data_IF_045735666702
#
_entry.id   IF_045735666702
#
_cell.length_a   1.000
_cell.length_b   1.000
_cell.length_c   1.000
_cell.angle_alpha   90.00
_cell.angle_beta   90.00
_cell.angle_gamma   90.00
#
_symmetry.space_group_name_H-M   'P 1'
#
loop_
_entity.id
_entity.type
_entity.pdbx_description
1 polymer ?
#
# COMPACT_ATOMS: atom_id res chain seq x y z
N UNK A 1 -21.54 51.48 -20.22
CA UNK A 1 -19.80 50.90 -20.31
C UNK A 1 -19.51 49.99 -18.74
N UNK A 2 -20.35 49.80 -17.77
CA UNK A 2 -20.09 49.28 -17.00
C UNK A 2 -20.98 47.77 -17.41
N UNK A 3 -21.73 47.64 -17.64
CA UNK A 3 -22.57 46.01 -18.78
C UNK A 3 -21.18 45.70 -19.17
N UNK A 4 -20.32 46.44 -20.20
CA UNK A 4 -19.60 45.91 -21.26
C UNK A 4 -18.15 45.12 -20.23
N UNK A 5 -18.30 46.03 -19.16
CA UNK A 5 -16.59 45.51 -18.19
C UNK A 5 -17.40 43.90 -17.68
N UNK A 6 -17.98 44.09 -17.15
CA UNK A 6 -18.90 42.77 -16.34
C UNK A 6 -18.86 41.69 -17.19
N UNK A 7 -19.70 41.63 -18.72
CA UNK A 7 -19.55 40.94 -19.85
C UNK A 7 -18.11 39.99 -20.12
N UNK A 8 -17.18 40.97 -20.13
CA UNK A 8 -15.68 41.14 -20.46
C UNK A 8 -14.77 40.09 -19.09
N UNK A 9 -15.06 40.34 -17.99
CA UNK A 9 -14.97 39.82 -16.66
C UNK A 9 -15.01 38.41 -16.65
N UNK A 10 -16.61 38.20 -16.86
CA UNK A 10 -17.17 36.91 -17.14
C UNK A 10 -16.70 36.18 -18.09
N UNK A 11 -16.68 36.71 -19.72
CA UNK A 11 -16.02 36.08 -20.33
C UNK A 11 -14.51 35.63 -20.04
N UNK A 12 -13.72 35.98 -19.47
CA UNK A 12 -12.17 35.93 -19.28
C UNK A 12 -12.31 34.86 -18.09
N UNK A 13 -12.85 35.19 -17.25
CA UNK A 13 -13.36 33.98 -15.78
C UNK A 13 -13.70 32.41 -16.69
N UNK A 14 -14.84 32.44 -17.44
CA UNK A 14 -14.86 31.33 -17.97
C UNK A 14 -13.63 30.58 -18.58
N UNK A 15 -13.29 31.38 -19.65
CA UNK A 15 -11.90 30.90 -20.72
C UNK A 15 -10.77 30.46 -19.85
N UNK A 16 -10.55 31.33 -18.11
CA UNK A 16 -9.46 30.93 -17.81
C UNK A 16 -10.09 29.56 -16.84
N UNK A 17 -10.89 29.39 -16.33
CA UNK A 17 -11.67 28.35 -16.01
C UNK A 17 -11.45 27.22 -16.68
N UNK A 18 -11.55 27.18 -17.99
CA UNK A 18 -11.96 26.30 -19.11
C UNK A 18 -10.24 25.45 -19.24
N UNK A 19 -9.30 26.63 -19.62
CA UNK A 19 -7.99 26.37 -19.76
C UNK A 19 -7.37 25.44 -18.42
N UNK A 20 -7.85 26.38 -17.39
CA UNK A 20 -7.15 25.66 -15.78
C UNK A 20 -8.08 24.04 -15.80
N UNK A 21 -9.13 23.86 -16.00
CA UNK A 21 -9.55 22.35 -15.97
C UNK A 21 -8.98 21.83 -17.28
N UNK A 22 -8.68 22.17 -18.44
CA UNK A 22 -7.85 21.70 -19.45
C UNK A 22 -6.45 20.95 -18.68
N UNK A 23 -6.00 21.68 -18.65
CA UNK A 23 -4.57 21.51 -17.73
C UNK A 23 -4.50 20.26 -16.66
N UNK A 24 -5.30 20.60 -15.82
CA UNK A 24 -5.83 19.41 -15.06
C UNK A 24 -6.19 18.03 -15.21
N UNK A 25 -6.86 18.53 -16.16
CA UNK A 25 -7.54 16.66 -17.30
C UNK A 25 -6.01 16.37 -17.57
N UNK A 26 -5.12 16.91 -18.36
CA UNK A 26 -3.73 16.73 -18.74
C UNK A 26 -3.11 16.01 -18.01
N UNK A 27 -2.78 16.66 -16.64
CA UNK A 27 -1.79 16.12 -15.66
C UNK A 27 -2.19 14.83 -15.01
N UNK A 28 -3.37 15.20 -14.52
CA UNK A 28 -4.32 14.17 -13.80
C UNK A 28 -4.49 12.67 -14.97
N UNK A 29 -4.44 12.99 -16.55
CA UNK A 29 -3.95 11.52 -17.54
C UNK A 29 -2.34 10.97 -17.55
N UNK A 30 -1.72 12.48 -17.52
CA UNK A 30 -0.43 12.07 -17.01
C UNK A 30 0.21 10.91 -16.24
N UNK A 31 -0.40 10.65 -15.37
CA UNK A 31 0.01 9.14 -14.14
C UNK A 31 0.19 8.03 -15.90
N UNK A 32 1.18 7.86 -15.51
CA UNK A 32 1.83 6.36 -16.61
C UNK A 32 1.62 5.16 -15.49
N UNK A 33 0.49 4.56 -15.75
CA UNK A 33 -0.15 3.80 -15.09
C UNK A 33 0.88 2.15 -15.46
N UNK A 34 1.20 1.43 -14.61
CA UNK A 34 2.40 0.08 -14.88
C UNK A 34 1.54 -0.62 -16.03
N UNK A 35 2.10 -1.19 -16.98
CA UNK A 35 1.54 -1.91 -17.73
C UNK A 35 1.79 -2.82 -17.12
N UNK A 36 2.41 -3.71 -15.73
CA UNK A 36 2.44 -5.01 -15.80
C UNK A 36 2.15 -4.78 -14.62
N UNK A 37 1.09 -5.62 -14.17
CA UNK A 37 0.68 -5.81 -12.64
C UNK A 37 0.83 -6.94 -11.75
N UNK A 38 1.57 -8.25 -13.27
CA UNK A 38 1.90 -9.36 -11.74
C UNK A 38 2.95 -10.08 -12.35
N UNK A 39 3.87 -10.77 -11.82
CA UNK A 39 5.37 -11.07 -12.46
C UNK A 39 4.78 -12.56 -11.83
N UNK A 40 5.64 -13.72 -12.64
CA UNK A 40 6.20 -15.10 -12.07
C UNK A 40 7.06 -14.94 -11.06
N UNK A 41 6.95 -15.63 -9.88
CA UNK A 41 7.62 -16.44 -9.01
C UNK A 41 9.45 -16.08 -9.89
N UNK A 42 10.32 -15.37 -9.45
CA UNK A 42 11.53 -15.68 -9.85
C UNK A 42 12.16 -17.04 -10.01
N UNK A 43 13.17 -17.68 -11.23
CA UNK A 43 13.86 -19.04 -10.55
C UNK A 43 14.53 -19.29 -9.94
N UNK A 44 14.83 -18.14 -9.55
CA UNK A 44 16.18 -18.13 -8.24
C UNK A 44 15.61 -18.06 -6.75
N UNK A 45 14.02 -17.67 -6.86
CA UNK A 45 13.09 -17.79 -5.87
C UNK A 45 13.02 -18.93 -4.86
N UNK A 46 13.07 -19.43 -4.01
CA UNK A 46 12.14 -20.48 -3.64
C UNK A 46 11.01 -20.95 -3.44
N UNK A 47 10.25 -21.43 -4.10
CA UNK A 47 8.75 -21.51 -4.09
C UNK A 47 8.32 -22.02 -2.62
N UNK A 48 7.45 -21.17 -1.86
CA UNK A 48 6.94 -20.72 -0.45
C UNK A 48 5.57 -20.84 -0.56
N UNK A 49 4.63 -20.12 0.48
CA UNK A 49 3.51 -20.37 0.46
C UNK A 49 2.80 -18.68 -0.15
N UNK A 50 1.94 -18.65 -0.87
CA UNK A 50 1.15 -17.32 -1.51
C UNK A 50 0.91 -17.19 -0.59
N UNK A 51 0.76 -15.45 -0.19
CA UNK A 51 0.28 -14.97 0.99
C UNK A 51 -0.56 -13.62 0.16
N UNK A 52 -1.89 -13.11 0.72
CA UNK A 52 -2.36 -11.87 0.27
C UNK A 52 -2.70 -10.95 1.42
N UNK A 53 -2.11 -9.29 1.03
CA UNK A 53 -2.10 -8.45 2.11
C UNK A 53 -2.62 -7.27 1.64
N UNK A 54 -2.95 -6.89 2.34
CA UNK A 54 -4.01 -5.30 2.35
C UNK A 54 -5.31 -5.44 1.98
N UNK A 55 -6.10 -4.32 1.31
CA UNK A 55 -7.71 -4.15 1.40
C UNK A 55 -7.92 -3.93 2.67
N UNK A 56 -9.38 -3.98 2.76
CA UNK A 56 -10.03 -3.37 4.25
C UNK A 56 -9.51 -4.01 5.69
N UNK A 57 -8.31 -3.98 6.51
CA UNK A 57 -7.77 -3.94 7.60
C UNK A 57 -7.91 -5.06 8.49
N UNK A 58 -8.20 -6.36 6.97
CA UNK A 58 -7.93 -7.82 7.99
C UNK A 58 -7.47 -8.70 7.25
N UNK A 59 -6.66 -8.36 6.61
CA UNK A 59 -5.82 -9.32 5.89
C UNK A 59 -4.18 -8.83 6.16
N UNK A 60 -3.64 -9.11 7.18
CA UNK A 60 -2.24 -8.99 7.45
C UNK A 60 -1.78 -10.69 7.53
N UNK A 61 -0.57 -10.63 8.07
CA UNK A 61 -0.07 -12.11 8.53
C UNK A 61 0.81 -11.85 9.63
N UNK A 62 0.66 -12.60 10.59
CA UNK A 62 1.19 -12.51 11.62
C UNK A 62 1.92 -14.19 11.98
N UNK A 63 2.98 -13.39 12.81
CA UNK A 63 3.90 -14.92 13.40
C UNK A 63 4.41 -14.43 15.21
N UNK A 64 4.88 -14.90 15.99
CA UNK A 64 4.97 -14.72 17.40
C UNK A 64 6.23 -13.73 17.25
N UNK A 65 7.06 -12.99 16.46
CA UNK A 65 7.59 -12.38 16.06
C UNK A 65 7.28 -11.24 15.95
N UNK A 66 6.02 -10.66 15.18
CA UNK A 66 5.33 -9.37 14.58
C UNK A 66 4.18 -9.62 13.53
N UNK A 67 3.91 -8.73 13.36
CA UNK A 67 2.89 -8.53 11.80
C UNK A 67 3.22 -7.70 10.82
N UNK A 68 2.77 -7.96 9.83
CA UNK A 68 3.21 -7.91 8.16
C UNK A 68 1.70 -6.96 7.81
N UNK A 69 2.22 -6.02 7.42
CA UNK A 69 1.20 -5.10 6.88
C UNK A 69 1.16 -4.45 5.69
N UNK A 70 1.10 -3.84 4.64
CA UNK A 70 1.04 -3.24 3.46
C UNK A 70 0.85 -1.66 3.61
N UNK A 71 1.93 -0.88 4.21
CA UNK A 71 1.89 0.60 4.19
C UNK A 71 2.08 1.53 3.82
N UNK A 72 1.75 0.93 2.28
CA UNK A 72 1.88 1.85 0.94
C UNK A 72 2.06 1.47 -0.56
N UNK A 73 1.54 1.47 -1.10
CA UNK A 73 1.58 1.07 -2.93
C UNK A 73 1.23 2.34 -3.33
N UNK A 74 2.37 2.41 -4.39
CA UNK A 74 2.78 3.79 -5.21
C UNK A 74 2.95 3.48 -6.33
N UNK A 75 2.76 4.61 -7.34
CA UNK A 75 3.61 4.15 -8.86
C UNK A 75 5.10 4.89 -9.15
N UNK A 76 6.28 4.69 -9.29
CA UNK A 76 6.94 5.02 -9.42
C UNK A 76 7.80 5.03 -11.33
N UNK A 77 8.32 5.85 -11.71
CA UNK A 77 8.97 5.65 -13.03
C UNK A 77 7.82 4.39 -13.88
N UNK A 78 6.99 4.31 -13.84
CA UNK A 78 5.40 3.05 -14.33
C UNK A 78 5.75 1.70 -13.73
N UNK A 79 6.07 1.57 -12.85
CA UNK A 79 6.55 0.50 -11.91
C UNK A 79 5.71 0.74 -10.67
N UNK A 80 5.39 -0.65 -10.35
CA UNK A 80 4.52 -0.59 -9.23
C UNK A 80 5.85 -0.70 -7.59
N UNK A 81 5.06 0.08 -7.23
CA UNK A 81 6.26 0.29 -5.61
C UNK A 81 5.75 -0.15 -4.77
N UNK A 82 5.93 -1.29 -3.49
CA UNK A 82 4.95 -1.66 -2.35
C UNK A 82 5.97 -1.73 -1.12
N UNK A 83 5.41 -0.71 -0.28
CA UNK A 83 6.22 -0.43 1.51
C UNK A 83 5.60 -1.37 2.09
N UNK A 84 6.27 -2.44 2.51
CA UNK A 84 5.72 -3.16 3.37
C UNK A 84 6.24 -2.67 4.97
N UNK A 85 5.46 -2.62 6.02
CA UNK A 85 5.29 -2.38 7.50
C UNK A 85 5.32 -3.91 8.19
N UNK A 86 6.73 -3.97 8.83
CA UNK A 86 6.61 -5.42 9.37
C UNK A 86 6.83 -5.14 11.23
N UNK A 87 6.13 -4.68 11.57
CA UNK A 87 5.93 -4.70 13.46
C UNK A 87 6.36 -5.70 14.05
N UNK A 88 7.65 -5.77 14.73
CA UNK A 88 8.13 -6.51 15.50
C UNK A 88 7.53 -6.03 16.82
N UNK A 89 7.65 -7.25 17.72
CA UNK A 89 6.98 -7.32 19.13
C UNK A 89 8.30 -6.68 20.08
N UNK A 90 9.38 -7.17 19.89
CA UNK A 90 10.63 -6.90 20.73
C UNK A 90 11.93 -5.69 19.74
N UNK A 91 11.68 -5.18 19.06
CA UNK A 91 12.34 -4.95 17.99
C UNK A 91 11.93 -3.91 17.47
N UNK A 92 12.87 -3.25 16.69
CA UNK A 92 12.59 -1.72 15.56
C UNK A 92 12.08 -2.80 14.32
N UNK A 93 10.98 -1.56 13.80
CA UNK A 93 10.37 -2.15 12.66
C UNK A 93 10.86 -2.13 11.49
N UNK A 94 11.12 -2.90 11.03
CA UNK A 94 11.33 -2.83 9.48
C UNK A 94 10.43 -2.62 8.43
N UNK A 95 10.89 -1.70 7.44
CA UNK A 95 9.79 -1.71 6.23
C UNK A 95 10.63 -0.85 4.78
N UNK A 96 10.65 -2.52 4.65
CA UNK A 96 11.03 -2.59 2.96
C UNK A 96 10.05 -2.06 2.01
N UNK A 97 10.95 -1.32 0.51
CA UNK A 97 10.02 -1.34 -0.18
C UNK A 97 10.45 -2.45 -1.48
N UNK A 98 9.78 -3.18 -2.03
CA UNK A 98 9.58 -3.79 -3.40
C UNK A 98 9.07 -2.92 -4.26
N UNK A 99 9.72 -3.84 -5.16
CA UNK A 99 9.08 -3.47 -6.96
C UNK A 99 8.43 -5.25 -6.93
N UNK A 100 7.96 -5.55 -8.36
CA UNK A 100 7.39 -6.53 -8.60
C UNK A 100 8.52 -7.82 -9.04
N UNK A 101 8.60 -8.62 -8.35
CA UNK A 101 9.58 -9.50 -8.83
C UNK A 101 10.76 -9.34 -7.29
N UNK A 102 10.77 -8.16 -7.09
CA UNK A 102 11.78 -8.09 -5.93
C UNK A 102 11.23 -8.79 -4.57
N UNK A 103 12.63 -9.26 -4.09
CA UNK A 103 12.35 -9.76 -2.78
C UNK A 103 13.33 -9.32 -1.30
N UNK A 104 12.74 -9.37 -0.16
CA UNK A 104 12.78 -8.90 0.92
C UNK A 104 13.16 -9.93 2.12
N UNK A 105 14.49 -10.01 3.14
CA UNK A 105 14.15 -10.77 4.49
C UNK A 105 13.70 -10.21 5.23
N UNK A 106 12.66 -10.42 5.93
CA UNK A 106 11.89 -10.14 7.63
C UNK A 106 12.32 -10.72 8.34
N UNK A 107 12.89 -10.33 9.39
CA UNK A 107 13.86 -11.06 10.98
C UNK A 107 12.19 -11.54 11.66
N UNK A 108 12.66 -12.57 11.48
CA UNK A 108 11.90 -13.28 12.17
C UNK A 108 10.20 -14.21 11.46
N UNK A 109 10.38 -13.50 10.55
CA UNK A 109 9.33 -14.01 9.74
C UNK A 109 9.64 -15.33 8.37
N UNK A 110 11.47 -14.36 7.49
CA UNK A 110 10.99 -14.93 6.61
C UNK A 110 11.29 -13.72 5.27
N UNK A 111 11.43 -14.63 4.43
CA UNK A 111 11.80 -14.10 2.83
C UNK A 111 10.48 -13.84 1.93
N UNK A 112 10.02 -12.39 1.83
CA UNK A 112 8.94 -12.05 0.95
C UNK A 112 9.19 -11.79 -0.29
N UNK A 113 8.74 -11.76 -1.23
CA UNK A 113 8.62 -11.65 -2.90
C UNK A 113 7.22 -11.25 -3.30
N UNK A 114 7.36 -10.26 -3.85
CA UNK A 114 6.18 -9.41 -4.54
C UNK A 114 5.81 -9.74 -5.99
N UNK A 115 4.83 -10.49 -5.90
CA UNK A 115 4.41 -11.06 -7.15
C UNK A 115 3.20 -10.49 -7.95
N UNK A 116 2.66 -9.68 -7.02
CA UNK A 116 1.07 -8.70 -7.68
C UNK A 116 0.73 -8.01 -6.90
N UNK A 117 0.27 -6.88 -7.90
CA UNK A 117 -0.58 -5.80 -7.27
C UNK A 117 -2.21 -5.39 -7.79
N UNK A 118 -2.99 -5.75 -7.22
CA UNK A 118 -4.28 -5.77 -7.53
C UNK A 118 -4.93 -4.23 -6.76
N UNK A 119 -5.56 -3.72 -7.88
CA UNK A 119 -6.06 -2.20 -8.01
C UNK A 119 -7.65 -2.14 -7.17
N UNK A 120 -8.05 -2.00 -6.57
CA UNK A 120 -9.90 -1.54 -6.60
C UNK A 120 -10.31 -0.92 -7.65
N UNK A 121 -11.15 -1.52 -8.41
CA UNK A 121 -11.94 -0.86 -9.20
C UNK A 121 -11.94 0.31 -8.75
N UNK A 122 -11.40 1.58 -9.26
CA UNK A 122 -11.75 3.07 -9.42
C UNK A 122 -13.65 2.62 -9.53
N UNK A 123 -14.14 2.86 -8.33
CA UNK A 123 -15.28 3.55 -8.10
C UNK A 123 -15.12 5.39 -8.32
N UNK A 124 -16.06 5.34 -9.55
CA UNK A 124 -16.23 6.81 -9.88
C UNK A 124 -16.36 7.94 -8.74
N UNK A 125 -15.82 8.18 -8.28
CA UNK A 125 -15.63 9.16 -6.92
C UNK A 125 -16.30 10.19 -7.78
N UNK A 126 -17.77 10.32 -7.24
CA UNK A 126 -18.67 11.17 -7.49
C UNK A 126 -18.39 12.59 -6.77
N UNK A 127 -17.41 12.66 -5.93
CA UNK A 127 -16.87 13.50 -5.12
C UNK A 127 -16.57 15.01 -6.32
N UNK A 128 -17.46 16.05 -6.30
CA UNK A 128 -17.20 17.53 -6.47
C UNK A 128 -15.92 17.75 -5.70
N UNK A 129 -14.83 18.21 -6.83
CA UNK A 129 -13.94 18.62 -6.56
C UNK A 129 -13.65 19.96 -6.28
N UNK A 130 -13.59 21.18 -5.92
CA UNK A 130 -12.84 22.54 -6.07
C UNK A 130 -11.95 22.01 -6.74
N UNK A 131 -11.65 23.41 -8.07
CA UNK A 131 -10.27 22.99 -8.69
C UNK A 131 -9.27 23.77 -7.92
N UNK A 132 -9.15 24.39 -7.06
CA UNK A 132 -7.73 24.70 -6.58
C UNK A 132 -7.42 23.65 -5.35
N UNK A 133 -8.18 22.47 -5.28
CA UNK A 133 -7.72 21.68 -4.50
C UNK A 133 -6.68 20.51 -4.96
N UNK A 134 -5.32 20.53 -4.14
CA UNK A 134 -4.21 19.72 -5.08
C UNK A 134 -4.74 18.32 -5.58
N UNK A 135 -4.42 18.06 -6.37
CA UNK A 135 -4.61 16.46 -7.35
C UNK A 135 -4.49 15.46 -5.96
N UNK A 136 -4.94 14.79 -5.88
CA UNK A 136 -5.24 13.61 -4.46
C UNK A 136 -3.97 13.35 -4.69
N UNK A 137 -3.15 12.68 -3.51
CA UNK A 137 -1.78 11.31 -3.73
C UNK A 137 -2.67 10.73 -4.37
N UNK A 138 -2.63 9.64 -5.37
CA UNK A 138 -3.32 8.33 -5.34
C UNK A 138 -2.95 7.51 -4.20
N UNK A 139 -3.43 7.88 -2.99
CA UNK A 139 -3.30 6.77 -2.12
C UNK A 139 -4.30 5.72 -2.60
N UNK A 140 -3.99 5.07 -3.06
CA UNK A 140 -4.77 3.71 -3.31
C UNK A 140 -4.82 2.86 -2.44
N UNK A 141 -5.97 3.37 -2.02
CA UNK A 141 -6.38 2.45 -0.36
C UNK A 141 -7.28 1.75 -1.06
N UNK A 142 -7.04 0.01 -0.57
CA UNK A 142 -7.88 -0.94 -0.83
C UNK A 142 -6.90 -2.12 -1.81
N UNK A 143 -5.27 -1.60 -2.10
CA UNK A 143 -5.08 -2.44 -3.01
C UNK A 143 -4.95 -3.39 -2.38
N UNK A 144 -5.08 -5.05 -2.68
CA UNK A 144 -4.39 -6.14 -2.48
C UNK A 144 -3.10 -6.11 -2.94
N UNK A 145 -2.33 -6.64 -2.88
CA UNK A 145 -1.04 -7.07 -2.80
C UNK A 145 -0.99 -8.74 -2.83
N UNK A 146 -0.61 -9.78 -3.81
CA UNK A 146 0.04 -10.89 -3.76
C UNK A 146 1.84 -11.25 -3.73
N UNK A 147 1.89 -12.09 -2.71
CA UNK A 147 3.30 -11.84 -1.88
C UNK A 147 3.79 -13.53 -1.89
N UNK A 148 5.05 -14.15 -2.72
CA UNK A 148 5.18 -15.63 -1.97
C UNK A 148 6.19 -15.35 -0.68
N UNK A 149 5.55 -16.12 0.10
CA UNK A 149 6.43 -16.03 1.60
C UNK A 149 7.13 -17.48 1.38
N UNK A 150 8.57 -17.37 2.02
CA UNK A 150 9.39 -18.68 2.61
C UNK A 150 9.79 -17.75 4.01
N UNK A 151 8.81 -18.57 4.75
CA UNK A 151 9.19 -18.82 6.05
C UNK A 151 10.53 -19.30 6.49
N UNK A 152 11.52 -18.38 7.66
CA UNK A 152 12.68 -18.96 8.32
C UNK A 152 12.12 -20.19 9.48
N UNK A 153 13.30 -21.23 8.96
CA UNK A 153 13.00 -22.41 10.24
C UNK A 153 12.53 -22.16 11.53
N UNK A 154 11.62 -22.99 11.75
CA UNK A 154 10.81 -22.94 12.66
C UNK A 154 10.13 -21.95 13.05
N UNK A 155 9.54 -20.83 11.87
CA UNK A 155 8.70 -19.98 12.07
C UNK A 155 7.14 -20.31 11.58
N UNK A 156 6.34 -19.87 12.05
CA UNK A 156 5.23 -20.54 11.88
C UNK A 156 3.86 -19.32 11.84
N UNK A 157 3.19 -19.32 10.70
CA UNK A 157 2.14 -18.22 10.58
C UNK A 157 0.73 -18.70 11.79
N UNK A 158 0.71 -17.48 12.92
CA UNK A 158 -0.42 -17.45 13.36
C UNK A 158 -1.85 -17.24 12.62
N UNK A 159 -2.98 -18.09 12.92
CA UNK A 159 -4.14 -18.53 12.56
C UNK A 159 -5.00 -17.66 13.46
N UNK A 160 -6.20 -16.76 13.15
CA UNK A 160 -7.07 -15.87 13.96
C UNK A 160 -7.44 -16.46 15.19
N UNK A 161 -7.78 -18.00 15.15
CA UNK A 161 -7.83 -19.00 16.37
C UNK A 161 -6.91 -19.23 17.61
N UNK A 162 -5.41 -19.14 16.99
CA UNK A 162 -4.22 -19.22 17.79
C UNK A 162 -4.09 -18.05 18.70
N UNK A 163 -4.54 -18.72 19.96
CA UNK A 163 -4.42 -17.86 21.25
C UNK A 163 -2.57 -17.54 21.67
N UNK A 164 -1.87 -19.03 20.90
CA UNK A 164 -0.20 -18.80 21.39
C UNK A 164 0.44 -17.20 20.43
N UNK A 165 -0.47 -16.59 19.78
CA UNK A 165 0.07 -15.23 19.13
C UNK A 165 0.11 -14.21 20.11
N UNK A 166 -0.93 -14.60 20.74
CA UNK A 166 -1.64 -12.76 22.07
C UNK A 166 -0.56 -13.40 23.52
N UNK A 167 -0.14 -14.34 23.26
CA UNK A 167 0.68 -14.79 24.60
C UNK A 167 2.11 -13.73 25.08
N UNK A 168 2.27 -12.70 24.29
CA UNK A 168 3.37 -11.38 24.42
C UNK A 168 3.42 -10.90 25.70
N UNK A 169 2.41 -11.04 26.45
CA UNK A 169 1.74 -9.77 27.71
C UNK A 169 2.08 -10.60 29.12
N UNK A 170 2.61 -11.96 29.41
CA UNK A 170 2.85 -12.49 30.42
C UNK A 170 4.10 -12.48 31.38
N UNK A 171 4.30 -10.92 31.45
CA UNK A 171 5.52 -10.76 32.59
C UNK A 171 5.38 -11.93 33.92
N UNK A 172 6.78 -12.61 33.69
CA UNK A 172 6.82 -13.57 35.16
C UNK A 172 6.35 -12.44 36.09
N UNK A 173 5.62 -12.54 37.06
CA UNK A 173 4.71 -12.08 38.23
C UNK A 173 6.27 -12.68 39.16
N UNK A 174 7.23 -12.00 39.88
CA UNK A 174 8.07 -12.54 40.68
C UNK A 174 7.30 -12.57 41.50
N UNK A 175 7.14 -13.84 42.38
CA UNK A 175 6.41 -14.47 43.83
C UNK A 175 7.71 -13.65 44.51
N UNK A 176 7.32 -12.87 45.66
CA UNK A 176 8.31 -12.70 46.60
C UNK A 176 8.27 -13.68 47.45
N UNK A 177 9.56 -14.74 47.44
CA UNK A 177 9.25 -15.72 48.14
C UNK A 177 9.79 -14.96 49.79
N UNK A 178 9.19 -15.68 51.21
CA UNK A 178 8.77 -15.01 52.23
C UNK A 178 10.05 -14.98 52.93
#
# INVERSE_FOLDING_TARGET
MLVLVVLVALGCSVVGWRMWQAQWQREAHAIQWPTVNSVALPPDVEAGQTISLGGTATNFTRTKAGELYVGSCRIENRQWVVTLDWELHDADDERPTLHLGESAHLTGLGTITLLSVTLPSPAPSDDFRFPWEPPPLIQISGSYIMANLTLDPGVVLCTADDNDCNESTQQPTTTPTP
#
